data_IF_745881306597
#
_entry.id   IF_745881306597
#
_cell.length_a   1.000
_cell.length_b   1.000
_cell.length_c   1.000
_cell.angle_alpha   90.00
_cell.angle_beta   90.00
_cell.angle_gamma   90.00
#
_symmetry.space_group_name_H-M   'P 1'
#
loop_
_entity.id
_entity.type
_entity.pdbx_description
1 polymer ?
#
# COMPACT_ATOMS: atom_id res chain seq x y z
N UNK A 1 -7.34 14.99 25.18
CA UNK A 1 -5.59 14.62 24.71
C UNK A 1 -5.47 13.71 24.25
N UNK A 2 -6.56 12.56 23.74
CA UNK A 2 -6.30 11.84 22.81
C UNK A 2 -6.41 12.06 21.29
N UNK A 3 -7.17 12.90 21.21
CA UNK A 3 -7.35 13.48 19.60
C UNK A 3 -6.25 13.95 19.06
N UNK A 4 -5.01 15.10 19.84
CA UNK A 4 -4.29 15.57 19.35
C UNK A 4 -2.88 14.23 18.97
N UNK A 5 -3.37 13.13 19.94
CA UNK A 5 -2.19 12.42 19.18
C UNK A 5 -2.61 11.58 17.91
N UNK A 6 -3.69 11.58 17.65
CA UNK A 6 -4.58 10.71 16.39
C UNK A 6 -3.92 11.30 15.36
N UNK A 7 -4.44 12.76 15.09
CA UNK A 7 -4.14 13.87 14.24
C UNK A 7 -2.92 13.99 14.02
N UNK A 8 -1.72 14.49 14.55
CA UNK A 8 -0.92 14.18 14.45
C UNK A 8 0.14 12.75 14.35
N UNK A 9 -0.54 11.63 14.84
CA UNK A 9 -0.33 10.58 13.73
C UNK A 9 -0.32 10.19 12.47
N UNK A 10 -1.47 10.31 12.29
CA UNK A 10 -1.87 10.36 10.56
C UNK A 10 -1.35 11.75 9.97
N UNK A 11 -1.17 12.77 10.35
CA UNK A 11 -0.27 13.67 9.95
C UNK A 11 1.13 13.08 9.66
N UNK A 12 1.74 12.35 10.55
CA UNK A 12 3.02 11.52 10.25
C UNK A 12 3.10 10.87 9.11
N UNK A 13 1.99 9.93 9.49
CA UNK A 13 1.65 8.44 8.16
C UNK A 13 1.76 8.96 6.97
N UNK A 14 0.84 10.16 6.49
CA UNK A 14 0.65 10.79 5.39
C UNK A 14 1.48 11.91 4.80
N UNK A 15 2.22 12.18 5.59
CA UNK A 15 3.82 12.93 5.30
C UNK A 15 4.29 11.52 4.76
N UNK A 16 5.17 10.19 5.57
CA UNK A 16 5.64 8.99 4.66
C UNK A 16 4.92 8.40 3.62
N UNK A 17 3.53 8.68 3.96
CA UNK A 17 2.82 8.05 2.15
C UNK A 17 3.07 9.18 1.49
N UNK A 18 3.19 10.35 1.87
CA UNK A 18 3.35 11.17 0.07
C UNK A 18 4.77 11.07 -0.27
N UNK A 19 6.04 11.07 0.54
CA UNK A 19 6.97 10.96 0.52
C UNK A 19 7.68 9.63 -0.41
N UNK A 20 6.61 8.22 -0.45
CA UNK A 20 7.09 7.18 -0.69
C UNK A 20 6.10 7.02 -1.83
N UNK A 21 5.39 7.72 -2.80
CA UNK A 21 4.74 7.25 -3.42
C UNK A 21 5.78 9.12 -4.50
N UNK A 22 6.27 9.84 -4.55
CA UNK A 22 6.70 10.36 -5.16
C UNK A 22 8.38 9.52 -5.10
N UNK A 23 8.77 9.04 -4.54
CA UNK A 23 9.99 8.00 -4.48
C UNK A 23 9.35 6.73 -5.55
N UNK A 24 8.56 5.99 -5.17
CA UNK A 24 8.18 4.86 -5.97
C UNK A 24 7.74 5.53 -7.61
N UNK A 25 7.12 6.73 -7.71
CA UNK A 25 7.13 7.24 -9.01
C UNK A 25 8.49 7.80 -10.00
N UNK A 26 9.23 8.21 -9.02
CA UNK A 26 10.55 8.74 -9.73
C UNK A 26 11.19 6.94 -10.38
N UNK A 27 11.34 6.08 -9.23
CA UNK A 27 11.82 4.45 -9.52
C UNK A 27 10.95 4.10 -10.79
N UNK A 28 9.68 4.43 -10.80
CA UNK A 28 9.12 3.48 -11.82
C UNK A 28 9.28 4.59 -13.26
N UNK A 29 9.91 5.40 -13.34
CA UNK A 29 10.78 5.92 -14.77
C UNK A 29 11.70 4.26 -15.52
N UNK A 30 12.53 3.67 -14.52
CA UNK A 30 13.25 3.03 -15.06
C UNK A 30 11.98 1.77 -15.33
N UNK A 31 12.03 1.04 -16.61
CA UNK A 31 11.16 -0.20 -17.44
C UNK A 31 11.21 -1.19 -16.09
N UNK A 32 12.39 -1.71 -16.01
CA UNK A 32 12.96 -3.05 -15.47
C UNK A 32 11.94 -2.94 -13.64
N UNK A 33 12.20 -1.65 -13.45
CA UNK A 33 11.68 -1.27 -11.87
C UNK A 33 10.19 -0.65 -11.73
N UNK A 34 9.66 -0.59 -13.03
CA UNK A 34 8.32 -0.77 -13.29
C UNK A 34 7.62 -1.87 -13.42
N UNK A 35 8.47 -2.75 -14.01
CA UNK A 35 7.84 -4.15 -14.14
C UNK A 35 8.04 -5.19 -12.74
N UNK A 36 8.92 -4.71 -12.07
CA UNK A 36 8.75 -5.06 -10.92
C UNK A 36 8.01 -4.99 -9.93
N UNK A 37 7.53 -3.61 -10.05
CA UNK A 37 6.54 -2.84 -9.18
C UNK A 37 5.16 -3.20 -9.17
N UNK A 38 4.90 -3.44 -10.70
CA UNK A 38 3.64 -4.33 -11.23
C UNK A 38 3.22 -5.55 -10.40
N UNK A 39 4.55 -6.30 -10.61
CA UNK A 39 4.47 -8.11 -10.15
C UNK A 39 3.97 -7.93 -8.59
N UNK A 40 4.64 -6.91 -8.12
CA UNK A 40 4.38 -6.68 -6.32
C UNK A 40 3.14 -6.33 -6.09
N UNK A 41 2.57 -5.49 -6.95
CA UNK A 41 1.38 -5.20 -6.46
C UNK A 41 0.43 -6.66 -7.30
N UNK A 42 0.34 -7.40 -7.78
CA UNK A 42 0.20 -8.43 -8.46
C UNK A 42 -0.13 -9.46 -7.60
N UNK A 43 1.37 -9.70 -7.24
CA UNK A 43 1.42 -10.56 -6.19
C UNK A 43 0.27 -10.59 -4.60
N UNK A 44 0.66 -9.95 -4.11
CA UNK A 44 -0.38 -9.13 -3.56
C UNK A 44 -1.59 -9.23 -3.03
N UNK A 45 -2.61 -9.47 -4.64
CA UNK A 45 -3.86 -10.28 -4.90
C UNK A 45 -3.81 -11.38 -4.65
N UNK A 46 -3.23 -12.44 -5.00
CA UNK A 46 -3.08 -14.14 -4.86
C UNK A 46 -3.33 -14.92 -3.76
N UNK A 47 -3.02 -13.61 -2.68
CA UNK A 47 -2.76 -13.81 -1.09
C UNK A 47 -4.11 -14.12 -0.55
N UNK A 48 -4.75 -13.38 -1.46
CA UNK A 48 -6.36 -13.28 -0.44
C UNK A 48 -7.42 -14.19 -0.79
N UNK A 49 -6.97 -15.53 -1.71
CA UNK A 49 -7.93 -16.02 -2.28
C UNK A 49 -8.14 -17.35 -1.42
N UNK A 50 -7.87 -17.59 -0.48
CA UNK A 50 -7.51 -18.60 0.53
C UNK A 50 -8.92 -18.76 1.57
N UNK A 51 -9.68 -19.16 1.34
CA UNK A 51 -10.88 -19.94 1.96
C UNK A 51 -10.91 -19.42 3.00
N UNK A 52 -11.37 -18.06 3.49
CA UNK A 52 -11.93 -17.94 5.11
C UNK A 52 -13.28 -18.92 5.05
N UNK A 53 -12.91 -20.38 5.92
CA UNK A 53 -14.25 -20.89 6.78
C UNK A 53 -14.84 -20.38 7.41
N UNK A 54 -16.37 -20.44 7.29
CA UNK A 54 -16.89 -19.21 7.84
C UNK A 54 -17.56 -20.22 9.88
N UNK A 55 -16.31 -19.50 10.28
CA UNK A 55 -16.87 -19.81 12.05
C UNK A 55 -15.40 -19.38 12.62
N UNK A 56 -14.44 -19.38 11.73
CA UNK A 56 -12.93 -18.42 12.78
C UNK A 56 -12.99 -17.21 13.07
N UNK A 57 -12.96 -17.19 14.25
CA UNK A 57 -13.08 -15.06 14.37
C UNK A 57 -11.67 -14.88 14.11
N UNK A 58 -11.51 -13.36 12.80
CA UNK A 58 -10.19 -13.57 12.25
C UNK A 58 -9.24 -12.86 13.33
N UNK A 59 -8.00 -13.94 13.22
CA UNK A 59 -6.91 -13.19 14.53
C UNK A 59 -6.36 -11.97 14.02
N UNK A 60 -6.19 -10.74 14.95
CA UNK A 60 -5.47 -9.52 14.47
C UNK A 60 -4.75 -9.18 13.89
N UNK A 61 -3.93 -10.69 13.91
CA UNK A 61 -3.09 -10.58 13.21
C UNK A 61 -2.83 -10.96 11.64
N UNK A 62 -3.69 -11.63 11.30
CA UNK A 62 -4.50 -11.19 9.53
C UNK A 62 -5.11 -9.43 9.51
N UNK A 63 -5.97 -9.40 10.48
CA UNK A 63 -6.31 -7.77 10.38
C UNK A 63 -5.28 -6.89 9.89
N UNK A 64 -4.06 -6.76 10.66
CA UNK A 64 -2.99 -6.49 10.28
C UNK A 64 -2.37 -6.42 9.39
N UNK A 65 -2.17 -7.35 8.65
CA UNK A 65 -1.83 -7.75 7.57
C UNK A 65 -2.13 -7.37 6.13
N UNK A 66 -3.82 -7.69 6.21
CA UNK A 66 -4.95 -6.85 5.54
C UNK A 66 -4.78 -5.25 5.09
N UNK A 67 -4.40 -4.79 6.36
CA UNK A 67 -3.65 -3.07 6.42
C UNK A 67 -3.01 -2.95 5.80
N UNK A 68 -1.75 -2.97 6.34
CA UNK A 68 -0.55 -3.31 5.32
C UNK A 68 -0.83 -3.34 3.73
N UNK A 69 -1.15 -4.27 3.89
CA UNK A 69 -1.06 -5.24 1.88
C UNK A 69 -2.13 -4.21 1.10
N UNK A 70 -3.81 -3.53 1.77
CA UNK A 70 -4.42 -2.49 1.45
C UNK A 70 -3.38 -1.09 1.36
N UNK A 71 -2.33 -0.80 2.16
CA UNK A 71 -1.79 0.49 2.25
C UNK A 71 -0.54 0.45 1.05
N UNK A 72 -0.07 -1.21 0.94
CA UNK A 72 0.70 -0.76 0.04
C UNK A 72 0.25 -0.75 -1.48
N UNK A 73 -1.04 -1.37 -1.53
CA UNK A 73 -1.75 -1.30 -2.98
C UNK A 73 -2.27 0.12 -3.57
N UNK A 74 -2.60 0.33 -2.46
CA UNK A 74 -2.88 2.08 -2.84
C UNK A 74 -1.36 3.14 -3.21
N UNK A 75 -0.39 3.03 -2.50
CA UNK A 75 0.83 3.34 -2.71
C UNK A 75 1.54 3.45 -4.08
N UNK A 76 1.12 2.11 -4.49
CA UNK A 76 1.81 1.94 -5.79
C UNK A 76 1.02 2.42 -6.93
N UNK A 77 -0.37 1.64 -6.78
CA UNK A 77 -1.40 2.59 -7.36
C UNK A 77 -1.62 4.04 -7.43
N UNK A 78 -1.01 5.00 -6.56
CA UNK A 78 -0.85 6.40 -6.09
C UNK A 78 0.64 6.77 -7.29
N UNK A 79 1.47 6.03 -6.71
CA UNK A 79 2.67 5.80 -8.15
C UNK A 79 2.48 6.14 -9.31
N UNK A 80 1.78 4.84 -9.72
CA UNK A 80 1.85 4.55 -11.53
C UNK A 80 0.77 5.85 -12.11
N UNK A 81 -0.41 5.86 -10.89
CA UNK A 81 -1.05 7.16 -11.81
C UNK A 81 -0.26 8.60 -12.09
N UNK A 82 0.89 8.84 -10.79
CA UNK A 82 1.56 9.88 -11.08
C UNK A 82 2.57 10.00 -12.42
N UNK A 83 2.85 8.70 -12.85
CA UNK A 83 4.09 8.18 -14.08
C UNK A 83 3.03 8.74 -15.33
N UNK A 84 1.39 8.32 -15.40
CA UNK A 84 0.89 7.92 -16.35
C UNK A 84 0.81 9.86 -16.41
N UNK A 85 0.62 10.50 -15.59
CA UNK A 85 0.34 12.12 -15.40
C UNK A 85 1.75 12.91 -15.99
N UNK A 86 2.72 12.36 -15.40
CA UNK A 86 4.21 12.83 -16.28
C UNK A 86 4.56 13.29 -17.49
N UNK A 87 4.02 11.65 -18.32
CA UNK A 87 4.12 11.31 -19.42
C UNK A 87 3.40 12.41 -20.76
#
# INVERSE_FOLDING_TARGET
>A
MAIDNSAHLEGRINAHRRLLVELISVVAAIPEARAALVAMAQSTETVMDHEEDPGIEPDPAFAAQQIADDEIRGILAAAMARVETKQ
#
